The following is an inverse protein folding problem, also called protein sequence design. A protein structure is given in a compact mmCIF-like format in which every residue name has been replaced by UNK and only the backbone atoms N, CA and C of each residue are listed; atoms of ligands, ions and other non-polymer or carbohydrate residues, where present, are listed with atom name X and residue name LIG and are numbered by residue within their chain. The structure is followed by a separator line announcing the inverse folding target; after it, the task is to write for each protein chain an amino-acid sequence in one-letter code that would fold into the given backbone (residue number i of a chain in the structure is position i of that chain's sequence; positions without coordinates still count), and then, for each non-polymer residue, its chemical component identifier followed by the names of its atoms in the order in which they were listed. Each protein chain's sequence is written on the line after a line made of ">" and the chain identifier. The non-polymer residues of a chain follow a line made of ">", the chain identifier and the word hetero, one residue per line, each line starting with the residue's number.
data_IF_906762885869
#
_entry.id   IF_906762885869
#
_cell.length_a   1.000
_cell.length_b   1.000
_cell.length_c   1.000
_cell.angle_alpha   90.00
_cell.angle_beta   90.00
_cell.angle_gamma   90.00
#
_symmetry.space_group_name_H-M   'P 1'
#
loop_
_entity.id
_entity.type
_entity.pdbx_description
1 polymer ?
#
# COMPACT_ATOMS: atom_id res chain seq x y z
N UNK A 1 -18.50 -13.99 37.52
CA UNK A 1 -18.35 -13.65 35.93
C UNK A 1 -17.23 -14.52 34.93
N UNK A 2 -17.05 -15.30 34.64
CA UNK A 2 -15.78 -15.92 34.19
C UNK A 2 -15.73 -15.26 32.35
N UNK A 3 -15.05 -14.07 32.44
CA UNK A 3 -15.01 -13.23 31.21
C UNK A 3 -13.79 -15.04 30.64
N UNK A 4 -14.19 -16.07 29.45
CA UNK A 4 -13.78 -16.18 28.52
C UNK A 4 -12.73 -15.64 27.84
N UNK A 5 -11.08 -15.30 28.08
CA UNK A 5 -9.71 -15.21 27.32
C UNK A 5 -10.01 -15.86 26.06
N UNK A 6 -10.58 -15.38 25.53
CA UNK A 6 -10.34 -16.10 23.77
C UNK A 6 -9.06 -15.63 23.11
N UNK A 7 -8.06 -17.19 23.52
CA UNK A 7 -7.13 -16.97 22.74
C UNK A 7 -6.83 -17.32 21.10
N UNK A 8 -6.51 -16.76 20.63
CA UNK A 8 -6.86 -16.87 19.19
C UNK A 8 -5.98 -18.54 18.22
N UNK A 9 -6.45 -19.15 17.85
CA UNK A 9 -5.83 -20.35 17.55
C UNK A 9 -4.38 -20.00 16.82
N UNK A 10 -3.11 -20.32 16.91
CA UNK A 10 -1.64 -19.99 16.82
C UNK A 10 -2.09 -20.38 15.00
N UNK A 11 -1.06 -19.16 14.39
CA UNK A 11 -0.78 -19.06 13.33
C UNK A 11 -0.43 -20.35 12.20
N UNK A 12 -1.18 -20.59 11.63
CA UNK A 12 -0.38 -21.62 10.80
C UNK A 12 0.38 -21.06 9.35
N UNK A 13 1.54 -20.79 9.17
CA UNK A 13 2.04 -20.30 8.00
C UNK A 13 2.44 -21.31 7.20
N UNK A 14 2.35 -22.88 7.32
CA UNK A 14 2.56 -23.54 6.42
C UNK A 14 1.14 -23.54 5.51
N UNK A 15 0.08 -23.35 5.62
CA UNK A 15 -1.18 -23.18 5.41
C UNK A 15 -1.83 -22.09 3.93
N UNK A 16 -1.75 -22.33 3.11
CA UNK A 16 -2.15 -21.48 2.12
C UNK A 16 -3.17 -20.77 2.06
N UNK A 17 -4.41 -21.12 2.60
CA UNK A 17 -5.67 -20.96 2.86
C UNK A 17 -5.48 -20.14 3.80
N UNK A 18 -4.65 -20.17 4.87
CA UNK A 18 -4.62 -18.98 6.38
C UNK A 18 -3.82 -17.94 5.61
N UNK A 19 -2.49 -18.23 5.23
CA UNK A 19 -2.17 -16.73 4.11
C UNK A 19 -2.68 -16.17 3.58
N UNK A 20 -3.74 -16.45 2.73
CA UNK A 20 -4.43 -15.49 1.77
C UNK A 20 -5.12 -15.25 2.47
N UNK A 21 -6.17 -15.72 3.30
CA UNK A 21 -6.88 -14.55 4.12
C UNK A 21 -6.40 -13.82 5.28
N UNK A 22 -4.88 -14.18 5.65
CA UNK A 22 -4.25 -12.72 6.60
C UNK A 22 -3.87 -11.84 5.60
N UNK A 23 -3.36 -12.03 4.16
CA UNK A 23 -2.87 -11.21 3.38
C UNK A 23 -4.21 -10.27 3.19
N UNK A 24 -5.96 -10.72 2.95
CA UNK A 24 -6.65 -9.97 2.50
C UNK A 24 -6.91 -9.48 4.12
N UNK A 25 -6.76 -9.79 5.19
CA UNK A 25 -7.45 -9.34 6.58
C UNK A 25 -6.57 -7.87 6.71
N UNK A 26 -5.06 -8.07 6.14
CA UNK A 26 -4.31 -6.61 6.03
C UNK A 26 -4.54 -5.34 4.97
N UNK A 27 -5.43 -6.18 3.79
CA UNK A 27 -5.90 -5.26 2.91
C UNK A 27 -6.70 -4.44 3.31
N UNK A 28 -8.06 -5.12 3.93
CA UNK A 28 -9.32 -4.47 4.32
C UNK A 28 -8.90 -3.52 5.86
N UNK A 29 -7.23 -3.54 6.22
CA UNK A 29 -7.16 -2.52 7.03
C UNK A 29 -7.01 -1.61 6.59
N UNK A 30 -6.41 -1.14 5.28
CA UNK A 30 -6.03 -0.51 4.71
C UNK A 30 -6.62 0.48 3.06
N UNK A 31 -7.81 -0.67 2.77
CA UNK A 31 -8.33 -0.31 1.59
C UNK A 31 -10.14 -0.13 2.34
N UNK A 32 -11.13 0.35 1.54
CA UNK A 32 -10.45 1.42 0.40
C UNK A 32 -9.43 3.04 0.88
N UNK A 33 -9.28 3.62 2.45
CA UNK A 33 -9.35 4.52 2.91
C UNK A 33 -7.75 4.93 2.02
N UNK A 34 -6.77 3.89 1.86
CA UNK A 34 -5.49 4.42 1.47
C UNK A 34 -5.89 4.67 0.57
N UNK A 35 -6.48 4.46 -0.30
CA UNK A 35 -6.37 4.20 -2.16
C UNK A 35 -6.70 6.11 -2.09
N UNK A 36 -5.61 6.60 -2.62
CA UNK A 36 -5.68 7.86 -3.24
C UNK A 36 -6.04 8.55 -4.20
N UNK A 37 -7.31 9.39 -4.47
CA UNK A 37 -7.61 8.64 -5.98
C UNK A 37 -6.63 10.03 -6.69
N UNK A 38 -6.07 10.95 -6.33
CA UNK A 38 -4.91 11.94 -7.50
C UNK A 38 -3.85 11.37 -7.51
N UNK A 39 -3.98 9.76 -7.24
CA UNK A 39 -2.43 9.26 -6.96
C UNK A 39 -2.10 8.55 -5.81
N UNK A 40 -1.87 7.05 -6.23
CA UNK A 40 -0.93 5.87 -5.20
C UNK A 40 -1.78 5.72 -4.02
N UNK A 41 -1.56 5.50 -2.97
CA UNK A 41 -2.03 5.23 -1.16
C UNK A 41 -1.25 6.16 -0.75
N UNK A 42 -1.99 6.41 -0.02
CA UNK A 42 -2.01 7.05 1.71
C UNK A 42 -0.63 6.05 2.81
N UNK A 43 0.03 6.07 3.25
CA UNK A 43 1.14 5.82 3.74
C UNK A 43 1.29 5.66 5.58
N UNK A 44 0.44 6.75 5.78
CA UNK A 44 0.88 6.90 7.17
C UNK A 44 -0.15 6.82 7.93
N UNK A 45 -0.51 5.94 8.81
CA UNK A 45 -1.80 5.40 9.74
C UNK A 45 -1.69 5.48 10.93
N UNK A 46 -2.71 5.86 11.81
CA UNK A 46 -2.36 5.28 13.13
C UNK A 46 -3.09 3.89 13.32
N UNK A 47 -3.18 3.13 14.66
CA UNK A 47 -3.58 2.14 14.54
C UNK A 47 -5.07 1.38 14.34
N UNK A 48 -5.85 3.09 14.51
CA UNK A 48 -7.41 2.52 14.39
C UNK A 48 -7.49 3.00 12.40
N UNK A 49 -6.99 2.93 12.19
CA UNK A 49 -6.93 3.13 10.39
C UNK A 49 -7.24 5.05 9.84
N UNK A 50 -6.54 5.66 11.46
CA UNK A 50 -6.46 7.28 10.74
C UNK A 50 -5.28 7.38 10.00
N UNK A 51 -5.62 8.23 8.58
CA UNK A 51 -4.52 8.80 7.90
C UNK A 51 -4.07 9.71 8.63
N UNK A 52 -2.47 9.98 9.05
CA UNK A 52 -2.45 11.40 9.43
C UNK A 52 -1.58 11.98 9.14
N UNK A 53 -1.15 11.58 7.80
CA UNK A 53 0.10 12.69 6.52
C UNK A 53 -0.66 12.32 5.31
N UNK A 54 -0.95 12.93 4.88
CA UNK A 54 -1.64 12.56 3.21
C UNK A 54 -0.54 13.20 2.31
N UNK A 55 -0.08 13.94 2.45
CA UNK A 55 0.90 14.06 1.31
C UNK A 55 2.24 13.55 1.29
N UNK A 56 3.20 12.93 2.21
CA UNK A 56 3.97 12.36 2.53
C UNK A 56 4.29 10.98 1.62
N UNK A 57 4.82 10.70 0.74
CA UNK A 57 5.14 9.76 -0.31
C UNK A 57 6.22 9.20 -0.16
N UNK A 58 6.54 7.83 0.00
CA UNK A 58 7.95 7.28 0.28
C UNK A 58 7.54 6.05 -1.10
N UNK A 59 8.72 6.32 -1.54
CA UNK A 59 9.31 5.20 -2.39
C UNK A 59 8.92 3.43 -2.17
N UNK A 60 9.82 3.17 -1.08
CA UNK A 60 9.38 1.95 -0.48
C UNK A 60 7.98 1.48 -0.51
N UNK A 61 7.44 2.15 0.17
CA UNK A 61 5.80 2.42 0.84
C UNK A 61 5.30 1.57 -0.76
N UNK A 62 5.41 3.15 -1.45
CA UNK A 62 4.54 2.83 -3.09
C UNK A 62 4.74 1.60 -3.63
N UNK A 63 5.93 1.23 -3.69
CA UNK A 63 6.77 -0.07 -4.65
C UNK A 63 5.43 -1.51 -4.01
N UNK A 64 5.38 -1.21 -2.68
CA UNK A 64 5.11 -2.78 -1.88
C UNK A 64 3.83 -2.39 -1.83
N UNK A 65 3.13 -1.59 -2.31
CA UNK A 65 1.54 -1.44 -2.56
C UNK A 65 1.22 -2.12 -4.16
N UNK A 66 2.43 -1.97 -4.80
CA UNK A 66 2.31 -2.79 -6.18
C UNK A 66 2.22 -3.97 -5.83
N UNK A 67 3.68 -4.35 -5.22
CA UNK A 67 3.70 -5.88 -5.81
C UNK A 67 2.34 -6.35 -4.45
N UNK A 68 2.07 -5.86 -3.31
CA UNK A 68 0.68 -6.97 -2.42
C UNK A 68 -0.27 -6.58 -3.35
N UNK A 69 -0.38 -5.79 -4.35
CA UNK A 69 -2.23 -5.98 -5.35
C UNK A 69 -1.51 -6.65 -6.10
N UNK A 70 -0.67 -6.89 -6.73
CA UNK A 70 -0.03 -8.23 -7.90
C UNK A 70 -0.30 -9.28 -7.34
N UNK A 71 0.22 -9.60 -5.99
CA UNK A 71 -0.02 -11.12 -5.35
C UNK A 71 -1.23 -11.09 -4.94
N UNK A 72 -2.30 -10.67 -4.32
CA UNK A 72 -3.76 -10.65 -4.06
C UNK A 72 -4.27 -10.82 -5.74
N UNK A 73 -3.90 -10.08 -6.54
CA UNK A 73 -4.65 -10.44 -7.96
C UNK A 73 -4.19 -11.56 -8.84
N UNK A 74 -2.94 -11.86 -8.61
CA UNK A 74 -2.60 -13.30 -8.80
C UNK A 74 -3.46 -14.59 -8.06
N UNK A 75 -3.60 -14.46 -6.67
CA UNK A 75 -4.07 -15.46 -6.10
C UNK A 75 -5.72 -15.20 -5.60
N UNK A 76 -6.47 -14.20 -6.31
CA UNK A 76 -7.97 -14.42 -5.99
C UNK A 76 -8.26 -13.84 -7.41
N UNK A 77 -7.90 -13.38 -8.48
CA UNK A 77 -7.95 -13.00 -9.26
C UNK A 77 -9.07 -11.96 -9.40
N UNK A 78 -8.98 -11.02 -8.34
CA UNK A 78 -10.34 -10.11 -8.05
C UNK A 78 -9.73 -8.66 -8.88
N UNK A 79 -10.53 -8.02 -9.38
CA UNK A 79 -10.57 -6.97 -10.30
C UNK A 79 -10.14 -5.80 -9.27
N UNK A 80 -10.79 -5.63 -8.37
CA UNK A 80 -9.80 -4.39 -7.54
C UNK A 80 -8.74 -4.54 -7.17
N UNK A 81 -7.84 -5.76 -7.09
CA UNK A 81 -6.43 -5.78 -7.17
C UNK A 81 -5.48 -5.24 -8.33
N UNK A 82 -6.12 -6.07 -9.60
CA UNK A 82 -5.92 -5.34 -10.49
C UNK A 82 -5.93 -3.87 -10.59
N UNK A 83 -7.02 -2.88 -10.29
CA UNK A 83 -7.18 -1.44 -10.17
C UNK A 83 -6.08 -1.13 -9.59
N UNK A 84 -5.89 -1.87 -8.53
CA UNK A 84 -5.26 -1.14 -7.34
C UNK A 84 -3.61 -1.39 -7.94
N UNK A 85 -3.50 -2.33 -8.57
CA UNK A 85 -1.91 -2.91 -9.19
C UNK A 85 -1.50 -1.42 -10.51
N UNK A 86 -2.54 -1.39 -11.22
CA UNK A 86 -2.43 -0.10 -12.10
C UNK A 86 -2.31 1.15 -11.71
N UNK A 87 -2.88 1.31 -10.42
CA UNK A 87 -2.90 3.00 -10.24
C UNK A 87 -1.80 3.02 -9.18
N UNK A 88 -0.91 2.20 -8.77
CA UNK A 88 0.05 2.00 -8.17
C UNK A 88 1.20 2.32 -9.08
N UNK A 89 1.24 1.48 -10.10
CA UNK A 89 1.87 1.78 -10.66
C UNK A 89 2.10 2.97 -11.52
N UNK A 90 1.02 3.69 -12.03
CA UNK A 90 1.18 4.85 -12.34
C UNK A 90 1.56 5.73 -11.92
N UNK A 91 0.90 5.47 -10.19
CA UNK A 91 1.59 6.58 -9.54
C UNK A 91 3.19 6.12 -9.14
N UNK A 92 3.66 5.47 -9.46
CA UNK A 92 5.29 5.08 -9.44
C UNK A 92 6.20 6.09 -10.48
N UNK A 93 5.37 6.07 -11.30
CA UNK A 93 6.13 6.52 -12.42
C UNK A 93 5.53 8.08 -12.68
N UNK A 94 5.10 8.80 -12.12
CA UNK A 94 4.12 10.07 -11.99
C UNK A 94 5.09 10.92 -10.92
N UNK A 95 4.91 10.06 -9.85
CA UNK A 95 5.36 10.75 -8.83
C UNK A 95 7.07 10.33 -8.15
N UNK A 96 7.35 9.54 -8.90
CA UNK A 96 8.68 9.30 -8.31
C UNK A 96 9.90 9.00 -9.41
N UNK A 97 9.72 8.50 -10.35
CA UNK A 97 10.42 9.13 -11.69
C UNK A 97 10.94 9.85 -12.08
N UNK A 98 12.56 10.02 -12.13
CA UNK A 98 12.93 11.66 -12.36
C UNK A 98 13.02 11.43 -14.04
N UNK A 99 13.21 10.57 -14.94
CA UNK A 99 13.52 10.49 -16.22
C UNK A 99 14.12 9.21 -16.33
N UNK A 100 13.83 8.67 -18.50
CA UNK A 100 14.22 7.68 -18.47
C UNK A 100 16.16 7.14 -18.13
N UNK A 101 16.12 6.32 -17.04
CA UNK A 101 17.59 6.02 -16.86
C UNK A 101 18.76 6.55 -16.01
N UNK A 102 17.43 7.32 -15.48
CA UNK A 102 17.99 8.09 -14.19
C UNK A 102 17.45 8.07 -12.71
N UNK A 103 16.56 7.32 -12.53
CA UNK A 103 16.13 6.87 -11.12
C UNK A 103 15.15 7.03 -11.02
N UNK A 104 14.86 6.79 -9.46
CA UNK A 104 13.56 7.20 -8.75
C UNK A 104 13.79 8.68 -7.59
N UNK A 105 13.45 9.37 -7.20
CA UNK A 105 12.92 9.87 -6.23
C UNK A 105 13.25 9.17 -4.67
N UNK A 106 13.53 9.45 -3.60
CA UNK A 106 13.24 8.56 -2.84
C UNK A 106 11.99 8.78 -1.67
N UNK A 107 11.59 10.27 -1.39
CA UNK A 107 10.52 10.68 -1.01
C UNK A 107 10.19 11.97 -1.23
N UNK A 108 8.52 12.16 -1.93
CA UNK A 108 8.29 13.21 -2.38
C UNK A 108 6.98 14.05 -1.47
N UNK A 109 6.70 14.50 -1.42
CA UNK A 109 5.23 15.34 -0.94
C UNK A 109 4.39 15.35 -2.13
N UNK A 110 2.95 14.90 -2.32
CA UNK A 110 2.25 15.00 -3.69
C UNK A 110 0.79 15.24 -3.14
N UNK A 111 0.42 16.24 -3.54
CA UNK A 111 -1.17 16.75 -3.33
C UNK A 111 -1.91 17.12 -4.59
N UNK A 112 -3.13 17.28 -4.76
CA UNK A 112 -3.66 17.38 -5.79
C UNK A 112 -3.35 17.11 -7.05
N UNK A 113 -2.96 15.51 -7.08
CA UNK A 113 -2.46 14.81 -8.33
C UNK A 113 -1.05 15.40 -8.81
N UNK A 114 -0.16 16.20 -7.58
CA UNK A 114 0.66 16.60 -8.44
C UNK A 114 2.22 16.45 -7.21
N UNK A 115 3.01 15.96 -7.80
CA UNK A 115 4.64 16.00 -6.84
C UNK A 115 4.82 18.05 -6.59
N UNK A 116 4.66 18.08 -5.22
CA UNK A 116 4.71 19.45 -4.78
C UNK A 116 6.39 19.73 -4.73
N UNK A 117 6.95 18.94 -3.96
CA UNK A 117 8.41 18.77 -4.00
C UNK A 117 8.64 17.32 -3.72
N UNK A 118 10.37 17.55 -3.91
CA UNK A 118 10.92 16.40 -3.35
C UNK A 118 11.59 16.50 -2.02
N UNK A 119 11.52 15.49 -1.07
CA UNK A 119 11.90 15.37 0.63
C UNK A 119 13.11 14.92 0.49
N UNK A 120 13.22 13.85 -0.04
CA UNK A 120 14.83 13.10 -0.13
C UNK A 120 14.57 12.37 -1.48
N UNK A 121 16.09 12.85 -2.20
CA UNK A 121 16.79 12.36 -3.19
C UNK A 121 18.04 11.74 -2.76
N UNK A 122 17.88 10.31 -2.83
CA UNK A 122 19.29 9.51 -3.03
C UNK A 122 20.14 9.03 -3.56
N UNK A 123 20.37 10.07 -4.58
CA UNK A 123 20.85 9.87 -5.81
C UNK A 123 22.89 9.88 -5.62
#
# INVERSE_FOLDING_TARGET
>A
MSTRHFTPPAPDFGNPEFLLRHMQSLMDFYLPQAHDPSGGHYQYFLDDGTIWDHDTRHLVSATRYAVTHSMLWRATGEPRYKDGLAHALRFLADAFCIGPGEGYYWMVEWRDGQRQRVIDDTR
#
